data_IF_410146383315
#
_entry.id   IF_410146383315
#
_cell.length_a   1.000
_cell.length_b   1.000
_cell.length_c   1.000
_cell.angle_alpha   90.00
_cell.angle_beta   90.00
_cell.angle_gamma   90.00
#
_symmetry.space_group_name_H-M   'P 1'
#
loop_
_entity.id
_entity.type
_entity.pdbx_description
1 polymer ?
#
# COMPACT_ATOMS: atom_id res chain seq x y z
N UNK A 1 -0.37 -12.28 -28.15
CA UNK A 1 -0.41 -12.61 -27.34
C UNK A 1 -0.70 -13.12 -26.06
N UNK A 2 -0.87 -14.22 -26.09
CA UNK A 2 -1.16 -14.89 -24.93
C UNK A 2 -0.61 -15.56 -23.82
N UNK A 3 -0.77 -14.70 -22.94
CA UNK A 3 0.38 -14.57 -21.58
C UNK A 3 -0.33 -16.21 -20.92
N UNK A 4 0.02 -17.25 -20.55
CA UNK A 4 0.61 -18.84 -20.14
C UNK A 4 0.61 -17.96 -18.54
N UNK A 5 0.03 -18.06 -17.17
CA UNK A 5 -0.15 -18.17 -16.07
C UNK A 5 0.25 -19.63 -15.82
N UNK A 6 1.75 -20.01 -15.42
CA UNK A 6 2.09 -21.84 -15.05
C UNK A 6 1.33 -21.22 -13.46
N UNK A 7 0.43 -22.15 -13.16
CA UNK A 7 -0.04 -21.92 -11.72
C UNK A 7 0.73 -23.05 -10.55
N UNK A 8 1.65 -22.68 -10.02
CA UNK A 8 2.35 -22.96 -9.24
C UNK A 8 1.20 -23.07 -7.67
N UNK A 9 0.12 -24.28 -7.12
CA UNK A 9 -0.36 -24.32 -6.38
C UNK A 9 0.00 -24.06 -4.93
N UNK A 10 -0.25 -22.66 -4.60
CA UNK A 10 0.04 -22.57 -3.43
C UNK A 10 -1.36 -22.59 -2.64
N UNK A 11 -1.07 -23.75 -1.79
CA UNK A 11 -2.00 -24.02 -0.58
C UNK A 11 -2.79 -22.51 0.22
N UNK A 12 -3.94 -21.93 -0.70
CA UNK A 12 -3.94 -20.94 0.47
C UNK A 12 -5.04 -21.43 1.88
N UNK A 13 -4.03 -21.45 2.94
CA UNK A 13 -4.66 -21.57 4.23
C UNK A 13 -5.63 -19.98 4.06
N UNK A 14 -6.72 -20.52 5.06
CA UNK A 14 -7.51 -19.14 5.21
C UNK A 14 -6.57 -18.31 6.03
N UNK A 15 -6.36 -17.15 5.30
CA UNK A 15 -6.13 -15.71 5.25
C UNK A 15 -7.54 -14.99 5.45
N UNK A 16 -8.39 -14.19 6.90
CA UNK A 16 -9.14 -13.04 6.35
C UNK A 16 -8.33 -12.03 6.19
N UNK A 17 -8.61 -11.50 5.25
CA UNK A 17 -8.69 -10.15 4.55
C UNK A 17 -9.49 -9.60 4.34
N UNK A 18 -9.50 -8.38 4.93
CA UNK A 18 -10.63 -7.34 4.72
C UNK A 18 -10.24 -6.17 3.48
N UNK A 19 -10.95 -6.08 2.52
CA UNK A 19 -10.60 -4.84 2.04
C UNK A 19 -12.21 -4.21 1.84
N UNK A 20 -12.05 -2.71 2.03
CA UNK A 20 -13.46 -1.99 2.72
C UNK A 20 -13.39 -0.66 1.62
N UNK A 21 -14.31 -0.72 1.00
CA UNK A 21 -14.52 0.45 -0.14
C UNK A 21 -15.74 0.43 -0.06
N UNK A 22 -16.66 1.54 0.90
CA UNK A 22 -17.83 2.65 1.42
C UNK A 22 -17.19 3.56 2.37
N UNK A 23 -18.40 4.69 1.75
CA UNK A 23 -18.98 6.04 1.02
C UNK A 23 -17.74 7.09 2.14
N UNK A 24 -17.21 6.40 3.15
CA UNK A 24 -16.01 7.64 4.20
C UNK A 24 -14.78 7.36 3.00
N UNK A 25 -14.90 6.88 1.70
CA UNK A 25 -14.12 6.32 1.01
C UNK A 25 -13.33 7.61 0.23
N UNK A 26 -13.31 8.67 0.84
CA UNK A 26 -13.01 10.33 0.97
C UNK A 26 -11.48 10.55 1.49
N UNK A 27 -10.63 10.35 1.06
CA UNK A 27 -9.53 11.28 1.00
C UNK A 27 -9.64 12.81 1.00
N UNK A 28 -11.37 12.92 0.08
CA UNK A 28 -11.83 13.93 -0.01
C UNK A 28 -12.46 14.69 1.26
N UNK A 29 -12.94 13.92 1.92
CA UNK A 29 -13.89 14.66 3.44
C UNK A 29 -13.28 14.28 5.03
N UNK A 30 -12.17 14.98 5.54
CA UNK A 30 -12.24 15.42 6.17
C UNK A 30 -11.27 16.74 6.68
N UNK A 31 -11.50 17.91 6.67
CA UNK A 31 -11.45 18.88 7.26
C UNK A 31 -11.90 20.25 6.76
N UNK A 32 -12.54 21.02 7.37
CA UNK A 32 -12.95 22.25 7.14
C UNK A 32 -11.86 22.99 6.85
N UNK A 33 -11.71 23.72 5.69
CA UNK A 33 -11.18 24.69 5.18
C UNK A 33 -9.66 24.13 5.14
N UNK A 34 -9.08 23.00 4.22
CA UNK A 34 -7.64 23.14 4.10
C UNK A 34 -7.36 21.46 3.69
N UNK A 35 -7.12 21.32 2.36
CA UNK A 35 -6.45 20.39 1.66
C UNK A 35 -6.52 18.70 1.59
N UNK A 36 -7.07 18.32 0.79
CA UNK A 36 -7.51 16.46 0.45
C UNK A 36 -5.83 15.71 0.29
N UNK A 37 -4.88 16.32 0.84
CA UNK A 37 -3.44 16.25 0.53
C UNK A 37 -2.69 15.69 1.72
N UNK A 38 -1.92 14.87 2.08
CA UNK A 38 -1.33 14.40 3.25
C UNK A 38 -0.79 13.20 3.76
N UNK A 39 0.22 12.81 4.20
CA UNK A 39 0.74 11.70 4.14
C UNK A 39 0.12 11.36 6.10
N UNK A 40 -0.47 11.94 6.64
CA UNK A 40 -1.03 12.04 8.56
C UNK A 40 -2.13 10.76 8.35
N UNK A 41 -1.54 9.95 8.62
CA UNK A 41 -2.39 8.59 9.70
C UNK A 41 -3.20 8.85 10.66
N UNK A 42 -4.33 9.07 10.48
CA UNK A 42 -5.03 9.77 11.88
C UNK A 42 -5.40 8.32 12.74
N UNK A 43 -4.72 8.65 14.00
CA UNK A 43 -5.24 7.36 14.94
C UNK A 43 -6.36 6.79 15.10
N UNK A 44 -7.45 7.85 14.38
CA UNK A 44 -8.69 6.52 14.47
C UNK A 44 -8.90 5.30 13.20
N UNK A 45 -7.97 5.45 12.22
CA UNK A 45 -7.41 5.18 11.30
C UNK A 45 -6.69 3.65 11.40
N UNK A 46 -6.06 4.22 12.63
CA UNK A 46 -5.04 2.97 13.48
C UNK A 46 -5.95 2.69 13.99
N UNK A 47 -6.36 3.11 15.13
CA UNK A 47 -7.12 2.68 16.27
C UNK A 47 -8.42 1.53 15.79
N UNK A 48 -9.12 1.67 14.38
CA UNK A 48 -9.88 0.70 13.89
C UNK A 48 -9.16 -0.70 12.97
N UNK A 49 -8.23 -0.38 12.24
CA UNK A 49 -7.28 -1.36 12.26
C UNK A 49 -6.89 -2.60 12.71
N UNK A 50 -6.53 -1.73 14.21
CA UNK A 50 -5.92 -2.57 15.23
C UNK A 50 -7.38 -3.21 16.14
N UNK A 51 -8.01 -2.86 16.37
CA UNK A 51 -9.96 -3.17 16.47
C UNK A 51 -10.15 -4.43 15.45
N UNK A 52 -10.04 -4.02 13.86
CA UNK A 52 -10.38 -5.54 13.25
C UNK A 52 -9.27 -6.70 13.60
N UNK A 53 -8.25 -6.44 13.87
CA UNK A 53 -6.63 -7.67 14.27
C UNK A 53 -7.29 -8.58 15.74
N UNK A 54 -7.53 -7.43 16.81
CA UNK A 54 -7.71 -7.86 17.73
C UNK A 54 -9.16 -8.01 18.13
N UNK A 55 -9.96 -7.84 17.49
CA UNK A 55 -11.76 -8.67 17.95
C UNK A 55 -11.99 -9.19 16.74
N UNK A 56 -11.99 -8.66 15.48
CA UNK A 56 -12.63 -9.59 14.11
C UNK A 56 -11.38 -10.38 13.92
N UNK A 57 -10.46 -11.00 14.33
CA UNK A 57 -9.37 -11.68 14.43
C UNK A 57 -8.89 -12.08 12.29
N UNK A 58 -8.78 -10.37 12.12
CA UNK A 58 -7.89 -10.15 10.40
C UNK A 58 -6.60 -10.30 10.47
N UNK A 59 -6.51 -10.85 9.52
CA UNK A 59 -4.83 -11.26 9.26
C UNK A 59 -4.27 -9.91 8.28
N UNK A 60 -4.57 -9.42 7.43
CA UNK A 60 -4.54 -8.66 6.78
C UNK A 60 -5.74 -7.64 6.42
N UNK A 61 -4.81 -6.30 6.77
CA UNK A 61 -5.91 -4.85 6.54
C UNK A 61 -5.37 -4.13 4.87
N UNK A 62 -6.36 -4.00 4.52
CA UNK A 62 -6.14 -3.14 3.01
C UNK A 62 -6.53 -1.66 3.10
N UNK A 63 -6.21 -1.27 2.92
CA UNK A 63 -6.49 0.40 2.32
C UNK A 63 -6.23 1.12 1.24
N UNK A 64 -7.68 0.98 0.28
CA UNK A 64 -7.77 2.12 -0.96
C UNK A 64 -8.45 2.94 -0.59
N UNK A 65 -7.87 4.01 -0.96
CA UNK A 65 -8.88 5.42 -0.98
C UNK A 65 -7.56 6.26 -1.65
N UNK A 66 -6.59 6.54 -0.86
CA UNK A 66 -5.87 7.82 -1.10
C UNK A 66 -5.14 7.34 -2.83
N UNK A 67 -4.63 8.10 -3.56
CA UNK A 67 -3.94 8.17 -5.04
C UNK A 67 -2.70 8.46 -4.74
N UNK A 68 -2.29 7.95 -3.81
CA UNK A 68 -0.54 8.07 -3.00
C UNK A 68 -0.43 6.76 -1.92
N UNK A 69 1.06 6.21 -2.27
CA UNK A 69 0.91 5.42 -1.05
C UNK A 69 1.14 5.92 -0.10
N UNK A 70 1.10 5.46 1.32
CA UNK A 70 0.79 5.91 2.44
C UNK A 70 1.62 4.60 3.20
N UNK A 71 1.77 5.16 4.58
CA UNK A 71 2.67 4.51 5.49
C UNK A 71 1.71 3.21 6.14
N UNK A 72 2.64 1.68 6.17
CA UNK A 72 2.33 0.29 6.27
C UNK A 72 3.08 0.00 8.22
N UNK A 73 2.54 -0.72 8.75
CA UNK A 73 2.58 -1.33 9.87
C UNK A 73 2.39 -2.74 10.04
N UNK A 74 2.62 -3.47 10.93
CA UNK A 74 3.16 -4.63 11.37
C UNK A 74 2.56 -4.73 12.50
N UNK A 75 1.10 -4.82 12.99
CA UNK A 75 0.60 -4.76 13.87
C UNK A 75 0.44 -6.17 14.80
N UNK A 76 0.73 -6.80 15.89
CA UNK A 76 0.55 -8.03 16.31
C UNK A 76 0.97 -9.30 14.59
N UNK A 77 2.26 -8.53 14.86
CA UNK A 77 2.88 -10.26 13.22
C UNK A 77 1.85 -9.38 11.83
N UNK A 78 0.79 -8.95 11.89
CA UNK A 78 -0.44 -8.82 10.78
C UNK A 78 -0.02 -7.37 10.31
N UNK A 79 -0.31 -7.69 8.87
CA UNK A 79 -0.01 -6.45 7.73
C UNK A 79 -1.05 -5.60 7.86
N UNK A 80 -0.49 -3.96 8.19
CA UNK A 80 -2.03 -2.77 7.76
C UNK A 80 -1.19 -1.81 6.25
N UNK A 81 -1.85 -1.92 5.83
CA UNK A 81 -1.72 -1.11 4.76
C UNK A 81 -2.22 -0.17 4.69
N UNK A 82 -2.33 1.35 4.65
CA UNK A 82 -3.33 2.30 5.16
C UNK A 82 -3.59 3.04 3.65
N UNK A 83 -2.84 3.06 2.66
CA UNK A 83 -3.08 3.29 1.31
C UNK A 83 -2.43 2.72 0.53
N UNK A 84 -2.62 2.62 -0.29
CA UNK A 84 -2.19 1.75 -1.60
C UNK A 84 -1.66 2.40 -2.84
N UNK A 85 -2.61 3.45 -3.09
CA UNK A 85 -2.28 4.12 -3.86
C UNK A 85 -3.09 3.98 -5.16
N UNK A 86 -3.30 3.76 -6.50
CA UNK A 86 -3.99 3.94 -7.48
C UNK A 86 -3.08 2.94 -8.85
N UNK A 87 -3.42 2.16 -9.53
CA UNK A 87 -2.66 1.59 -10.75
C UNK A 87 -3.03 2.19 -11.72
N UNK A 88 -4.14 2.78 -12.04
CA UNK A 88 -5.04 3.51 -12.94
C UNK A 88 -5.62 4.55 -12.18
N UNK A 89 -5.69 6.15 -12.95
CA UNK A 89 -6.49 7.35 -12.32
C UNK A 89 -6.89 7.85 -13.19
N UNK A 90 -7.69 8.85 -13.05
CA UNK A 90 -8.01 9.74 -14.53
C UNK A 90 -7.71 11.13 -13.88
N UNK A 91 -6.44 11.10 -13.44
CA UNK A 91 -5.56 11.84 -13.25
C UNK A 91 -4.31 12.53 -13.84
N UNK A 92 -4.40 11.56 -15.04
CA UNK A 92 -3.30 11.38 -15.76
C UNK A 92 -3.74 13.12 -16.42
N UNK A 93 -2.75 14.18 -16.58
CA UNK A 93 -3.32 15.70 -17.05
C UNK A 93 -3.58 16.75 -16.63
N UNK A 94 -3.57 16.30 -15.14
CA UNK A 94 -3.97 17.29 -13.90
C UNK A 94 -2.82 17.50 -13.16
N UNK A 95 -2.67 18.92 -13.54
CA UNK A 95 -1.37 19.40 -12.63
C UNK A 95 -1.20 19.75 -11.59
N UNK A 96 -0.24 20.92 -10.46
CA UNK A 96 -0.42 21.22 -9.23
C UNK A 96 0.06 20.28 -8.05
N UNK A 97 0.26 18.98 -8.28
CA UNK A 97 0.42 18.09 -7.56
C UNK A 97 1.61 16.94 -7.31
N UNK A 98 2.54 17.64 -7.95
CA UNK A 98 4.08 16.97 -8.93
C UNK A 98 4.31 16.94 -7.55
N UNK A 99 5.02 17.18 -6.15
CA UNK A 99 4.97 17.23 -5.16
C UNK A 99 5.07 15.38 -4.55
N UNK A 100 3.77 14.97 -4.87
CA UNK A 100 3.17 13.93 -4.27
C UNK A 100 3.66 12.25 -5.33
N UNK A 101 3.68 13.10 -6.59
CA UNK A 101 4.49 12.33 -7.48
C UNK A 101 3.15 10.95 -7.68
N UNK A 102 1.80 11.56 -7.81
CA UNK A 102 1.02 10.37 -8.31
C UNK A 102 0.76 9.19 -8.97
N UNK A 103 1.94 9.84 -9.81
CA UNK A 103 1.91 8.16 -11.06
C UNK A 103 3.37 7.06 -10.74
N UNK A 104 3.71 7.14 -9.55
CA UNK A 104 4.17 6.39 -9.08
C UNK A 104 3.42 5.31 -7.73
N UNK A 105 3.36 4.16 -7.98
CA UNK A 105 2.90 3.17 -7.05
C UNK A 105 2.88 2.32 -6.74
N UNK A 106 2.80 0.82 -5.99
CA UNK A 106 3.21 0.28 -5.44
C UNK A 106 2.47 -1.34 -5.33
N UNK A 107 3.18 -2.42 -6.21
CA UNK A 107 2.33 -3.77 -6.19
C UNK A 107 2.73 -3.68 -4.79
N UNK A 108 2.17 -4.77 -4.14
CA UNK A 108 2.22 -5.47 -2.78
C UNK A 108 2.13 -6.82 -2.61
N UNK A 109 3.10 -7.40 -2.44
CA UNK A 109 3.22 -8.91 -2.43
C UNK A 109 3.63 -9.45 -0.62
N UNK A 110 2.57 -9.80 0.03
CA UNK A 110 2.67 -10.41 1.13
C UNK A 110 3.08 -11.82 1.39
N UNK A 111 3.77 -11.91 2.06
CA UNK A 111 3.79 -13.51 2.68
C UNK A 111 3.03 -13.97 3.66
N UNK A 112 2.19 -14.80 3.77
CA UNK A 112 1.72 -14.80 5.19
C UNK A 112 1.46 -16.01 5.47
N UNK A 113 1.83 -16.73 6.58
CA UNK A 113 2.15 -18.18 7.15
C UNK A 113 0.67 -18.49 7.60
N UNK A 114 -0.13 -19.73 6.92
CA UNK A 114 -1.27 -20.13 6.94
C UNK A 114 -2.38 -20.38 7.74
N UNK A 115 -1.43 -20.29 8.98
CA UNK A 115 -2.36 -21.24 10.00
C UNK A 115 -2.47 -20.31 11.08
N UNK A 116 -1.51 -19.61 11.13
CA UNK A 116 -1.35 -18.21 12.24
C UNK A 116 -1.53 -17.28 11.55
N UNK A 117 -1.16 -16.98 10.26
CA UNK A 117 -1.90 -15.52 9.27
C UNK A 117 -0.84 -14.30 9.58
N UNK A 118 0.48 -14.89 10.61
CA UNK A 118 1.62 -13.70 10.59
C UNK A 118 2.59 -13.38 9.12
N UNK A 119 2.52 -12.27 9.47
CA UNK A 119 4.00 -11.88 8.24
C UNK A 119 4.94 -12.36 8.20
N UNK A 120 5.61 -12.95 7.60
CA UNK A 120 6.92 -13.45 7.35
C UNK A 120 7.30 -13.12 5.96
N UNK A 121 6.76 -12.13 5.43
CA UNK A 121 8.07 -11.23 4.50
C UNK A 121 7.02 -10.34 3.58
N UNK A 122 7.62 -9.33 2.77
CA UNK A 122 6.62 -8.60 2.24
C UNK A 122 7.61 -7.57 0.80
N UNK A 123 7.27 -8.18 0.06
CA UNK A 123 7.87 -7.47 -1.40
C UNK A 123 7.24 -6.77 -2.28
N UNK A 124 7.41 -5.33 -2.42
CA UNK A 124 6.87 -4.25 -3.14
C UNK A 124 7.61 -4.36 -4.46
N UNK A 125 6.72 -3.64 -5.62
CA UNK A 125 6.96 -3.39 -6.98
C UNK A 125 6.83 -2.17 -7.46
N UNK A 126 7.67 -1.60 -7.57
CA UNK A 126 7.47 0.13 -7.97
C UNK A 126 7.19 0.31 -9.23
N UNK A 127 6.63 0.97 -9.26
CA UNK A 127 5.74 1.04 -10.55
C UNK A 127 5.25 2.21 -11.11
N UNK A 128 4.86 2.58 -12.37
CA UNK A 128 4.64 4.12 -12.63
C UNK A 128 3.60 4.00 -13.45
N UNK A 129 2.36 4.38 -13.77
CA UNK A 129 1.58 5.12 -14.39
C UNK A 129 2.13 5.96 -15.45
N UNK A 130 1.62 5.84 -16.94
CA UNK A 130 1.90 6.25 -18.02
C UNK A 130 1.47 5.91 -19.25
N UNK A 131 0.67 7.05 -19.73
CA UNK A 131 0.07 6.54 -20.54
C UNK A 131 -1.39 5.53 -20.80
N UNK A 132 -1.98 5.63 -19.85
CA UNK A 132 -2.64 5.04 -19.32
C UNK A 132 -2.29 3.13 -19.34
N UNK A 133 -0.80 3.27 -18.55
CA UNK A 133 -0.08 1.78 -18.96
C UNK A 133 0.84 2.08 -17.42
N UNK A 134 0.65 0.74 -16.85
CA UNK A 134 1.72 0.26 -15.67
C UNK A 134 2.82 -0.02 -16.32
N UNK A 135 3.54 0.87 -15.76
CA UNK A 135 4.76 0.23 -15.97
C UNK A 135 5.69 0.13 -15.08
N UNK A 136 7.01 -1.18 -14.83
CA UNK A 136 8.00 -0.17 -13.92
C UNK A 136 8.36 0.73 -13.50
N UNK A 137 8.69 1.17 -12.42
CA UNK A 137 9.27 2.00 -12.27
C UNK A 137 10.59 2.12 -12.13
N UNK A 138 11.59 2.92 -12.49
CA UNK A 138 13.32 3.23 -12.76
C UNK A 138 13.66 2.91 -11.10
N UNK A 139 14.88 2.79 -11.13
CA UNK A 139 15.36 3.24 -10.27
C UNK A 139 15.26 4.43 -9.29
N UNK A 140 15.34 5.55 -9.73
CA UNK A 140 15.60 6.99 -9.13
C UNK A 140 14.31 6.82 -8.36
N UNK A 141 12.95 6.70 -9.30
CA UNK A 141 11.80 6.57 -8.99
C UNK A 141 11.20 5.66 -7.87
N UNK A 142 12.21 3.92 -7.83
CA UNK A 142 12.28 3.09 -6.51
C UNK A 142 13.04 4.22 -5.69
N UNK A 143 13.50 4.27 -5.64
CA UNK A 143 14.24 5.17 -4.38
C UNK A 143 13.08 5.79 -3.97
N UNK A 144 12.73 7.05 -4.86
CA UNK A 144 11.97 8.24 -4.18
C UNK A 144 11.00 7.61 -3.30
N UNK A 145 10.30 6.01 -3.92
CA UNK A 145 9.49 5.25 -3.34
C UNK A 145 9.27 4.86 -1.78
N UNK A 146 11.12 4.51 -2.01
CA UNK A 146 11.37 4.13 -0.66
C UNK A 146 11.40 4.85 0.69
N UNK A 147 12.21 6.00 -0.15
CA UNK A 147 12.13 7.33 0.47
C UNK A 147 11.31 7.66 1.38
N UNK A 148 10.04 8.05 0.68
CA UNK A 148 9.32 8.46 0.77
C UNK A 148 8.31 7.65 1.99
N UNK A 149 8.09 6.28 1.76
CA UNK A 149 7.59 5.37 2.41
C UNK A 149 8.01 5.50 3.99
N UNK A 150 9.57 5.50 3.94
CA UNK A 150 10.44 5.26 5.40
C UNK A 150 9.97 6.53 6.04
N UNK A 151 9.87 7.53 5.61
CA UNK A 151 9.59 8.78 5.73
C UNK A 151 8.45 9.09 6.33
N UNK A 152 7.04 8.68 5.54
CA UNK A 152 5.91 8.19 5.95
C UNK A 152 5.16 7.46 6.96
N UNK A 153 6.36 6.39 7.26
CA UNK A 153 5.81 5.18 7.98
C UNK A 153 6.92 5.34 9.38
N UNK A 154 7.57 5.87 9.38
CA UNK A 154 8.66 6.58 10.49
C UNK A 154 8.02 6.08 11.96
N UNK A 155 6.64 6.70 12.45
CA UNK A 155 6.20 6.54 13.41
C UNK A 155 5.78 4.23 13.98
N UNK A 156 5.81 3.90 12.56
CA UNK A 156 5.03 2.84 13.12
C UNK A 156 6.51 1.67 12.97
N UNK A 157 7.65 2.08 12.90
CA UNK A 157 9.29 1.06 13.05
C UNK A 157 9.11 0.17 12.12
N UNK A 158 8.49 0.57 10.66
CA UNK A 158 8.46 -0.58 9.47
C UNK A 158 10.19 0.10 8.51
N UNK A 159 11.04 -0.82 7.68
CA UNK A 159 12.14 0.17 7.11
C UNK A 159 12.17 -1.07 6.08
N UNK A 160 12.01 -0.13 4.88
CA UNK A 160 12.00 -0.80 3.79
C UNK A 160 13.45 -0.80 2.95
N UNK A 161 14.01 -2.29 2.32
CA UNK A 161 15.48 -1.87 1.67
C UNK A 161 15.19 -1.77 -0.13
N UNK A 162 15.93 -1.54 -0.83
CA UNK A 162 15.58 -1.65 -2.48
C UNK A 162 16.96 -2.56 -2.47
N UNK A 163 16.07 -3.69 -3.26
CA UNK A 163 16.97 -4.94 -3.40
C UNK A 163 17.91 -4.79 -5.25
N UNK A 164 18.57 -5.86 -5.19
CA UNK A 164 18.87 -5.47 -6.71
C UNK A 164 18.48 -5.48 -7.77
N UNK A 165 17.33 -6.50 -8.03
CA UNK A 165 16.05 -6.67 -8.42
C UNK A 165 15.14 -5.51 -8.66
N UNK A 166 15.43 -4.58 -8.52
CA UNK A 166 14.28 -3.29 -8.21
C UNK A 166 13.05 -3.23 -7.31
N UNK A 167 13.21 -4.56 -6.53
CA UNK A 167 11.89 -4.64 -5.86
C UNK A 167 12.31 -3.92 -4.72
N UNK A 168 11.14 -3.77 -3.44
CA UNK A 168 11.80 -3.26 -2.06
C UNK A 168 11.04 -4.37 -1.40
N UNK A 169 12.10 -4.42 -0.02
CA UNK A 169 11.50 -5.63 0.92
C UNK A 169 11.23 -5.14 2.40
N UNK A 170 10.36 -5.87 2.88
CA UNK A 170 10.22 -5.28 4.67
C UNK A 170 10.71 -6.19 5.05
#
# INVERSE_FOLDING_TARGET
>A
MRLRWSSNRYRVGRARVISRRRPLDNCQNWQGAGGNWGYTIPAEQVAFAHRLIDRAGVDLVHGHSCHYVKGLEVYHGRLVLYGCGDFLDDYEGIGGYERYRPELTLMYFPTIEPNTGRLTGLRLAPMRVRHFRLNHAGRADAVWLRDTRDREGEGFGVQVVLEEDGMLAV
#
